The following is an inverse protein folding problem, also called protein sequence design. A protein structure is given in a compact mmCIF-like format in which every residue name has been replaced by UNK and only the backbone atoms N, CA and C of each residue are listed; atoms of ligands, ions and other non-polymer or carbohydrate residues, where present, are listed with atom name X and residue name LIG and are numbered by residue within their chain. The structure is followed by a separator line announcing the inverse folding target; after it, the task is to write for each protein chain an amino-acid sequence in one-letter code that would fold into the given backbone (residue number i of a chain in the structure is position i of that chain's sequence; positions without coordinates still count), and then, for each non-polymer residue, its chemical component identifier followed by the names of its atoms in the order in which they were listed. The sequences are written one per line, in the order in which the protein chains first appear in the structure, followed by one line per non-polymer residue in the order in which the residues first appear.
data_IF_584379753756
#
_entry.id   IF_584379753756
#
_cell.length_a   1.000
_cell.length_b   1.000
_cell.length_c   1.000
_cell.angle_alpha   90.00
_cell.angle_beta   90.00
_cell.angle_gamma   90.00
#
_symmetry.space_group_name_H-M   'P 1'
#
loop_
_entity.id
_entity.type
_entity.pdbx_description
1 polymer ?
#
# COMPACT_ATOMS: atom_id res chain seq x y z
N UNK A 1 57.89 -46.53 38.33
CA UNK A 1 56.44 -46.65 37.71
C UNK A 1 55.96 -45.16 37.87
N UNK A 2 55.53 -44.40 36.68
CA UNK A 2 55.53 -43.02 36.08
C UNK A 2 53.69 -42.95 35.58
N UNK A 3 53.18 -42.26 36.31
CA UNK A 3 51.99 -41.93 35.90
C UNK A 3 51.81 -40.89 35.40
N UNK A 4 51.18 -41.22 33.94
CA UNK A 4 50.96 -39.88 33.14
C UNK A 4 49.60 -38.83 33.70
N UNK A 5 49.25 -37.46 33.58
CA UNK A 5 48.18 -37.12 33.91
C UNK A 5 47.30 -36.79 32.59
N UNK A 6 46.24 -37.17 32.67
CA UNK A 6 45.13 -36.80 32.03
C UNK A 6 45.54 -35.71 31.48
N UNK A 7 45.20 -35.03 29.92
CA UNK A 7 45.15 -33.96 29.90
C UNK A 7 43.70 -33.73 29.30
N UNK A 8 42.69 -32.99 30.05
CA UNK A 8 41.47 -32.56 29.81
C UNK A 8 41.56 -31.21 28.95
N UNK A 9 40.61 -31.65 27.81
CA UNK A 9 40.69 -31.00 26.60
C UNK A 9 38.84 -29.90 27.13
N UNK A 10 39.32 -28.75 27.52
CA UNK A 10 37.90 -27.56 27.49
C UNK A 10 37.41 -27.16 26.26
N UNK A 11 36.12 -27.89 25.71
CA UNK A 11 35.48 -27.66 24.69
C UNK A 11 34.91 -26.25 25.28
N UNK A 12 34.68 -25.46 24.63
CA UNK A 12 34.21 -23.85 25.11
C UNK A 12 32.79 -23.99 23.85
N UNK A 13 31.70 -24.31 24.46
CA UNK A 13 30.63 -23.75 23.19
C UNK A 13 30.82 -22.29 22.81
N UNK A 14 30.87 -22.51 21.26
CA UNK A 14 30.69 -21.20 20.66
C UNK A 14 29.17 -20.95 20.64
N UNK A 15 29.07 -19.75 21.31
CA UNK A 15 27.40 -19.47 21.34
C UNK A 15 27.36 -18.58 20.06
N UNK A 16 26.98 -19.41 18.76
CA UNK A 16 26.18 -17.95 17.94
C UNK A 16 25.38 -17.38 18.46
N UNK A 17 25.79 -16.36 18.58
CA UNK A 17 25.10 -14.94 18.57
C UNK A 17 24.27 -14.45 17.01
N UNK A 18 23.32 -15.13 16.52
CA UNK A 18 22.32 -15.25 15.24
C UNK A 18 21.79 -13.73 15.30
N UNK A 19 22.27 -12.65 14.94
CA UNK A 19 21.57 -11.19 15.40
C UNK A 19 20.36 -11.23 13.99
N UNK A 20 19.40 -11.53 14.61
CA UNK A 20 17.90 -11.39 13.84
C UNK A 20 18.14 -9.71 13.36
N UNK A 21 18.74 -9.24 12.26
CA UNK A 21 18.36 -8.49 12.13
C UNK A 21 17.07 -8.08 11.78
N UNK A 22 16.33 -7.69 12.27
CA UNK A 22 15.41 -6.76 12.25
C UNK A 22 15.10 -5.98 11.20
N UNK A 23 14.27 -6.19 9.96
CA UNK A 23 14.19 -5.47 8.83
C UNK A 23 13.34 -4.04 9.52
N UNK A 24 14.26 -3.39 9.91
CA UNK A 24 13.68 -1.73 10.05
C UNK A 24 12.88 -1.39 9.08
N UNK A 25 12.02 -1.21 9.12
CA UNK A 25 10.87 -0.32 7.85
C UNK A 25 11.59 1.15 8.61
N UNK A 26 12.16 1.47 7.63
CA UNK A 26 12.70 2.92 7.37
C UNK A 26 11.64 3.55 7.26
N UNK A 27 11.68 5.25 7.51
CA UNK A 27 10.63 5.85 7.31
C UNK A 27 9.64 5.77 5.40
N UNK A 28 8.72 5.48 5.71
CA UNK A 28 7.80 5.00 4.38
C UNK A 28 7.92 6.60 3.78
N UNK A 29 8.71 5.94 2.32
CA UNK A 29 8.91 7.34 1.12
C UNK A 29 7.00 7.42 0.29
N UNK A 30 5.70 7.16 1.03
CA UNK A 30 4.72 7.24 0.77
C UNK A 30 4.45 7.80 2.09
N UNK A 31 3.37 8.51 2.02
CA UNK A 31 2.47 9.33 3.52
C UNK A 31 1.45 9.45 2.87
N UNK A 32 0.12 9.26 3.79
CA UNK A 32 -1.06 8.99 3.82
C UNK A 32 -1.71 9.89 4.12
N UNK A 33 -2.71 10.60 3.86
CA UNK A 33 -3.58 11.57 4.96
C UNK A 33 -4.85 11.75 3.99
N UNK A 34 -5.61 11.82 5.59
CA UNK A 34 -7.10 11.62 4.83
C UNK A 34 -8.02 12.80 5.26
N UNK A 35 -8.58 13.74 4.85
CA UNK A 35 -9.50 14.62 5.46
C UNK A 35 -10.88 14.48 5.57
N UNK A 36 -11.40 14.61 7.38
CA UNK A 36 -12.75 13.93 7.37
C UNK A 36 -12.89 12.70 6.84
N UNK A 37 -12.71 11.88 7.29
CA UNK A 37 -12.58 10.31 6.27
C UNK A 37 -13.94 9.41 7.05
N UNK A 38 -14.63 10.48 8.69
CA UNK A 38 -15.73 10.07 8.52
C UNK A 38 -16.90 10.57 7.56
N UNK A 39 -16.74 11.18 6.49
CA UNK A 39 -17.84 11.68 5.39
C UNK A 39 -17.48 11.05 4.17
N UNK A 40 -16.39 10.07 4.19
CA UNK A 40 -16.33 9.53 2.96
C UNK A 40 -17.27 8.97 2.27
N UNK A 41 -17.42 8.88 1.31
CA UNK A 41 -18.59 7.81 0.38
C UNK A 41 -19.06 6.45 0.43
N UNK A 42 -17.78 5.52 0.70
CA UNK A 42 -18.04 4.33 1.12
C UNK A 42 -16.53 3.99 1.35
N UNK A 43 -15.99 4.32 2.70
CA UNK A 43 -14.35 3.67 3.39
C UNK A 43 -15.13 2.55 4.72
N UNK A 44 -15.98 1.88 4.13
CA UNK A 44 -15.76 0.74 4.99
C UNK A 44 -15.26 -0.31 4.69
N UNK A 45 -13.91 -1.05 5.89
CA UNK A 45 -13.07 -1.90 4.93
C UNK A 45 -13.15 -2.91 5.79
N UNK A 46 -13.64 -4.51 5.34
CA UNK A 46 -13.91 -5.84 6.23
C UNK A 46 -15.10 -5.27 7.59
N UNK A 47 -15.85 -4.30 7.04
CA UNK A 47 -17.13 -3.65 8.24
C UNK A 47 -16.76 -3.10 8.80
N UNK A 48 -15.69 -2.75 8.88
CA UNK A 48 -15.22 -1.33 9.84
C UNK A 48 -15.38 -0.17 9.99
N UNK A 49 -15.75 0.76 10.78
CA UNK A 49 -16.38 2.23 10.34
C UNK A 49 -15.08 2.35 10.29
N UNK A 50 -15.39 3.81 9.01
CA UNK A 50 -14.58 4.86 8.21
C UNK A 50 -13.29 5.17 9.06
N UNK A 51 -13.34 5.33 10.24
CA UNK A 51 -12.16 5.89 10.85
C UNK A 51 -11.15 4.65 11.39
N UNK A 52 -11.79 3.50 11.54
CA UNK A 52 -10.99 2.52 12.01
C UNK A 52 -10.72 1.98 10.45
N UNK A 53 -11.17 1.91 9.46
CA UNK A 53 -10.34 2.07 8.17
C UNK A 53 -9.19 2.74 7.56
N UNK A 54 -8.79 3.39 8.47
CA UNK A 54 -7.90 4.58 8.11
C UNK A 54 -6.51 4.05 8.62
N UNK A 55 -5.93 3.58 9.45
CA UNK A 55 -4.69 2.75 9.54
C UNK A 55 -4.58 1.89 8.99
N UNK A 56 -5.64 0.83 8.60
CA UNK A 56 -5.52 0.07 7.38
C UNK A 56 -4.97 -0.01 5.95
N UNK A 57 -5.94 0.79 5.32
CA UNK A 57 -5.71 1.65 4.20
C UNK A 57 -4.64 2.34 4.14
N UNK A 58 -3.82 2.93 4.71
CA UNK A 58 -2.65 3.63 5.35
C UNK A 58 -1.37 2.52 4.96
N UNK A 59 -1.30 1.64 6.07
CA UNK A 59 -0.52 0.61 5.71
C UNK A 59 -0.31 0.08 4.57
N UNK A 60 -1.27 -0.47 4.30
CA UNK A 60 -1.64 -1.32 2.92
C UNK A 60 -1.37 -0.66 1.73
N UNK A 61 -1.62 0.91 1.72
CA UNK A 61 -1.49 1.18 0.43
C UNK A 61 -0.12 1.98 0.48
N UNK A 62 0.33 2.31 1.57
CA UNK A 62 2.03 2.89 1.25
C UNK A 62 2.89 1.90 1.60
N UNK A 63 2.56 0.48 2.16
CA UNK A 63 3.64 -0.49 1.57
C UNK A 63 3.66 -0.79 0.44
N UNK A 64 2.19 -1.06 -0.46
CA UNK A 64 2.42 -1.59 -1.72
C UNK A 64 2.80 -0.40 -2.64
N UNK A 65 2.54 0.71 -2.53
CA UNK A 65 3.13 1.63 -3.53
C UNK A 65 4.53 2.35 -3.43
N UNK A 66 5.12 2.16 -2.28
CA UNK A 66 6.27 2.03 -1.56
C UNK A 66 7.69 1.74 -2.61
N UNK A 67 7.92 0.88 -2.96
CA UNK A 67 8.53 0.14 -4.09
C UNK A 67 8.44 0.90 -5.45
N UNK A 68 7.15 1.18 -5.93
CA UNK A 68 7.30 2.24 -7.50
C UNK A 68 8.10 3.32 -6.93
N UNK A 69 7.10 3.84 -6.46
CA UNK A 69 7.74 5.11 -5.38
C UNK A 69 9.51 5.06 -5.41
N UNK A 70 9.96 4.20 -4.90
CA UNK A 70 10.70 4.47 -4.72
C UNK A 70 11.98 4.11 -6.06
N UNK A 71 11.57 3.14 -6.83
CA UNK A 71 11.96 3.16 -8.24
C UNK A 71 12.33 4.06 -9.24
N UNK A 72 11.11 4.86 -8.94
CA UNK A 72 10.84 6.08 -10.11
C UNK A 72 10.69 7.13 -9.96
N UNK A 73 11.08 7.72 -8.69
CA UNK A 73 11.14 9.23 -8.09
C UNK A 73 12.38 8.56 -6.78
N UNK A 74 13.31 8.20 -7.22
CA UNK A 74 14.48 7.79 -6.05
C UNK A 74 15.02 9.10 -5.02
N UNK A 75 14.83 8.90 -4.13
CA UNK A 75 14.47 9.57 -2.55
C UNK A 75 13.66 10.82 -2.48
N UNK A 76 12.85 10.59 -3.46
CA UNK A 76 11.74 11.42 -3.34
C UNK A 76 10.24 10.73 -2.38
N UNK A 77 9.65 11.65 -1.80
CA UNK A 77 8.49 11.20 -1.15
C UNK A 77 7.18 11.80 -1.65
N UNK A 78 6.05 11.02 -1.98
CA UNK A 78 5.08 10.78 -2.13
C UNK A 78 4.10 11.07 -0.83
N UNK A 79 3.06 12.12 -1.07
CA UNK A 79 2.50 12.50 -0.08
C UNK A 79 0.74 12.56 -0.85
N UNK A 80 -0.39 11.53 -0.40
CA UNK A 80 -1.58 11.59 -0.90
C UNK A 80 -2.28 11.84 0.02
N UNK A 81 -3.37 12.97 0.03
CA UNK A 81 -3.95 13.66 0.70
C UNK A 81 -5.59 13.35 0.37
N UNK A 82 -5.90 11.97 0.57
CA UNK A 82 -7.33 11.94 0.20
C UNK A 82 -8.49 12.94 0.76
N UNK A 83 -9.41 13.10 -0.06
CA UNK A 83 -10.97 14.37 0.25
C UNK A 83 -11.84 13.35 0.29
N UNK A 84 -12.05 11.98 -0.67
CA UNK A 84 -12.72 11.36 -0.66
C UNK A 84 -12.32 9.78 -1.13
N UNK A 85 -12.82 8.79 -0.79
CA UNK A 85 -12.80 7.05 -0.67
C UNK A 85 -14.32 6.61 -0.87
N UNK A 86 -14.43 5.99 -2.35
CA UNK A 86 -15.32 4.83 -2.69
C UNK A 86 -14.62 4.10 -3.15
N UNK A 87 -14.76 2.80 -2.11
CA UNK A 87 -14.18 1.57 -1.77
C UNK A 87 -14.92 0.97 -3.57
N UNK A 88 -13.91 -0.17 -4.46
CA UNK A 88 -14.35 -1.04 -4.94
C UNK A 88 -15.69 -1.90 -4.78
N UNK A 89 -16.63 -2.31 -5.39
CA UNK A 89 -18.14 -2.97 -4.48
C UNK A 89 -18.79 -2.48 -3.63
N UNK A 90 -19.92 -2.88 -2.83
CA UNK A 90 -20.87 -2.32 -1.94
C UNK A 90 -20.73 -3.45 -0.81
N UNK A 91 -20.53 -3.34 0.77
CA UNK A 91 -20.33 -4.06 1.71
C UNK A 91 -21.94 -4.80 1.89
N UNK A 92 -22.70 -5.68 2.05
CA UNK A 92 -23.91 -6.44 1.87
C UNK A 92 -23.96 -6.75 2.99
N UNK A 93 -23.83 -6.86 4.12
CA UNK A 93 -23.51 -7.49 5.75
C UNK A 93 -25.14 -8.44 6.01
N UNK A 94 -26.15 -8.22 5.20
CA UNK A 94 -27.49 -9.06 5.08
C UNK A 94 -27.81 -10.11 4.18
N UNK A 95 -26.65 -10.20 3.15
CA UNK A 95 -26.74 -11.27 2.16
C UNK A 95 -26.45 -12.23 2.29
N UNK A 96 -25.36 -12.82 3.22
CA UNK A 96 -24.91 -13.72 3.82
C UNK A 96 -24.10 -13.40 5.05
N UNK A 97 -24.85 -13.86 6.06
CA UNK A 97 -24.00 -13.99 7.60
C UNK A 97 -22.74 -13.96 7.84
N UNK A 98 -22.26 -15.18 6.68
CA UNK A 98 -20.75 -15.82 6.96
C UNK A 98 -19.67 -15.00 6.25
N UNK A 99 -20.23 -13.89 5.76
CA UNK A 99 -19.32 -12.92 4.55
C UNK A 99 -19.76 -11.38 4.67
N UNK A 100 -19.93 -11.52 6.53
CA UNK A 100 -19.99 -9.82 6.60
C UNK A 100 -19.47 -8.84 6.03
N UNK A 101 -18.00 -9.15 5.64
CA UNK A 101 -16.54 -8.71 5.32
C UNK A 101 -16.49 -8.90 3.86
N UNK A 102 -17.28 -9.17 3.17
CA UNK A 102 -16.63 -9.20 1.61
C UNK A 102 -17.49 -8.02 0.92
N UNK A 103 -17.13 -7.37 0.38
CA UNK A 103 -17.92 -6.47 -0.93
C UNK A 103 -17.95 -7.11 -1.88
N UNK A 104 -19.59 -6.98 -2.29
CA UNK A 104 -20.17 -7.51 -3.66
C UNK A 104 -20.06 -5.85 -4.74
N UNK A 105 -19.63 -6.54 -6.21
CA UNK A 105 -20.41 -5.81 -7.34
C UNK A 105 -21.55 -6.46 -7.80
N UNK A 106 -22.45 -6.41 -7.40
CA UNK A 106 -23.73 -6.99 -8.30
C UNK A 106 -24.36 -6.99 -9.56
N UNK A 107 -23.23 -5.38 -10.21
CA UNK A 107 -23.86 -5.36 -11.89
C UNK A 107 -22.43 -4.74 -11.96
N UNK A 108 -21.24 -6.10 -12.57
CA UNK A 108 -19.90 -6.21 -13.47
C UNK A 108 -19.67 -4.81 -13.23
N UNK A 109 -19.24 -3.77 -12.39
CA UNK A 109 -18.62 -2.35 -12.60
C UNK A 109 -19.33 -1.17 -12.56
N UNK A 110 -20.88 -1.60 -11.75
CA UNK A 110 -21.95 -0.35 -10.97
C UNK A 110 -21.21 0.00 -9.36
N UNK A 111 -20.49 0.04 -9.19
CA UNK A 111 -19.70 0.03 -7.72
C UNK A 111 -17.90 0.20 -8.16
N UNK A 112 -17.42 1.43 -9.24
CA UNK A 112 -16.29 1.45 -9.58
C UNK A 112 -15.40 2.08 -8.26
N UNK A 113 -14.18 1.74 -8.30
CA UNK A 113 -13.55 2.37 -7.41
C UNK A 113 -13.60 3.74 -7.80
N UNK A 114 -13.34 4.80 -6.49
CA UNK A 114 -13.39 6.27 -6.82
C UNK A 114 -12.68 6.65 -5.88
N UNK A 115 -11.45 7.35 -6.28
CA UNK A 115 -10.32 7.91 -5.48
C UNK A 115 -9.63 9.59 -5.66
N UNK A 116 -10.52 10.50 -4.70
CA UNK A 116 -9.95 11.38 -4.80
C UNK A 116 -9.06 12.22 -3.57
N UNK A 117 -7.90 12.62 -4.36
CA UNK A 117 -7.29 13.14 -3.47
C UNK A 117 -6.17 14.46 -4.04
N UNK A 118 -5.72 15.01 -3.87
CA UNK A 118 -4.37 15.70 -4.16
C UNK A 118 -3.29 14.99 -3.60
N UNK A 119 -1.94 15.56 -4.28
CA UNK A 119 -0.84 15.03 -4.27
C UNK A 119 0.44 15.66 -4.03
N UNK A 120 1.25 15.61 -3.43
CA UNK A 120 2.42 16.33 -3.69
C UNK A 120 3.98 15.00 -3.37
N UNK A 121 4.99 15.25 -4.55
CA UNK A 121 6.30 14.51 -4.76
C UNK A 121 7.07 15.59 -4.54
N UNK A 122 7.90 15.40 -2.75
CA UNK A 122 8.81 16.00 -2.54
C UNK A 122 10.38 15.59 -2.75
N UNK A 123 11.69 16.26 -3.05
CA UNK A 123 12.49 15.78 -3.08
C UNK A 123 13.01 15.28 -1.99
N UNK A 124 14.43 14.78 -1.56
CA UNK A 124 15.32 15.01 -0.49
C UNK A 124 15.59 15.70 0.51
N UNK A 125 15.44 16.84 -0.12
CA UNK A 125 15.72 18.35 0.21
C UNK A 125 14.27 18.98 0.90
N UNK A 126 12.87 18.32 0.52
CA UNK A 126 11.84 19.20 1.04
C UNK A 126 11.29 19.81 -0.23
N UNK A 127 12.07 20.05 -1.33
CA UNK A 127 11.19 20.50 -2.62
C UNK A 127 10.03 19.95 -3.21
N UNK A 128 8.75 20.47 -3.75
CA UNK A 128 7.95 19.99 -4.78
C UNK A 128 8.37 20.59 -5.69
N UNK A 129 8.23 19.29 -6.41
CA UNK A 129 8.65 18.93 -8.03
C UNK A 129 7.22 18.60 -8.55
N UNK A 130 6.43 18.07 -8.05
CA UNK A 130 4.78 17.32 -8.69
C UNK A 130 4.50 17.85 -7.57
N UNK A 131 2.69 18.56 -8.05
CA UNK A 131 1.73 18.55 -7.33
C UNK A 131 0.76 18.89 -7.95
N UNK A 132 -0.73 18.13 -7.89
CA UNK A 132 -1.86 17.89 -8.05
C UNK A 132 -3.07 17.71 -7.57
N UNK A 133 -4.40 17.73 -8.01
CA UNK A 133 -5.33 17.37 -7.64
C UNK A 133 -5.90 15.70 -8.66
N UNK A 134 -6.14 14.82 -8.03
CA UNK A 134 -6.98 13.40 -9.17
C UNK A 134 -8.17 13.53 -8.08
N UNK A 135 -9.03 13.15 -9.42
CA UNK A 135 -10.30 12.05 -9.34
C UNK A 135 -9.77 11.11 -10.29
N UNK A 136 -9.37 9.53 -9.51
CA UNK A 136 -9.58 8.29 -10.14
C UNK A 136 -10.75 7.57 -10.22
N UNK A 137 -11.34 7.69 -11.36
CA UNK A 137 -12.55 6.26 -11.67
C UNK A 137 -12.18 5.02 -12.15
N UNK A 138 -12.43 3.80 -11.25
CA UNK A 138 -11.84 3.04 -11.88
C UNK A 138 -13.17 1.81 -11.96
N UNK A 139 -13.86 1.54 -13.75
CA UNK A 139 -15.12 1.09 -14.01
C UNK A 139 -14.61 -0.42 -14.34
N UNK A 140 -13.34 -0.68 -14.71
CA UNK A 140 -12.76 -1.64 -15.53
C UNK A 140 -11.93 -2.50 -14.28
N UNK A 141 -12.32 -1.93 -12.71
CA UNK A 141 -11.06 -2.63 -12.27
C UNK A 141 -12.02 -4.46 -12.28
N UNK A 142 -12.97 -4.75 -12.34
CA UNK A 142 -13.39 -6.64 -12.30
C UNK A 142 -12.51 -7.14 -13.21
N UNK A 143 -12.61 -6.38 -14.72
CA UNK A 143 -11.72 -7.28 -16.07
C UNK A 143 -10.79 -7.33 -15.42
N UNK A 144 -9.84 -6.53 -14.65
CA UNK A 144 -8.39 -6.85 -14.23
C UNK A 144 -7.92 -7.78 -13.37
N UNK A 145 -8.85 -8.50 -12.72
CA UNK A 145 -8.40 -9.75 -11.95
C UNK A 145 -8.02 -11.24 -13.00
N UNK A 146 -8.32 -10.79 -14.57
CA UNK A 146 -7.81 -11.84 -15.29
C UNK A 146 -6.35 -11.96 -15.68
N UNK A 147 -5.87 -10.71 -15.12
CA UNK A 147 -4.57 -10.58 -15.93
C UNK A 147 -3.24 -10.38 -14.31
N UNK A 148 -3.85 -10.86 -13.23
CA UNK A 148 -3.27 -11.05 -12.01
C UNK A 148 -3.62 -12.49 -11.48
N UNK A 149 -2.63 -13.38 -10.94
CA UNK A 149 -2.45 -14.51 -10.09
C UNK A 149 -3.11 -14.71 -9.16
N UNK A 150 -4.06 -15.68 -8.98
CA UNK A 150 -5.40 -15.48 -8.00
C UNK A 150 -4.98 -15.64 -6.51
N UNK A 151 -4.19 -15.40 -6.19
CA UNK A 151 -3.69 -15.13 -4.88
C UNK A 151 -3.31 -13.80 -4.78
N UNK A 152 -3.16 -12.62 -5.70
CA UNK A 152 -3.21 -11.33 -4.86
C UNK A 152 -4.54 -10.29 -5.39
N UNK A 153 -5.49 -10.92 -5.79
CA UNK A 153 -6.86 -10.22 -6.30
C UNK A 153 -7.60 -10.63 -4.84
N UNK A 154 -7.19 -11.58 -3.59
CA UNK A 154 -7.78 -11.62 -2.60
C UNK A 154 -7.61 -10.63 -1.50
N UNK A 155 -6.03 -10.03 -1.82
CA UNK A 155 -5.34 -9.01 -1.29
C UNK A 155 -6.40 -7.86 -0.20
N UNK A 156 -6.62 -7.19 0.55
CA UNK A 156 -7.29 -6.27 1.25
C UNK A 156 -6.81 -4.86 0.35
N UNK A 157 -8.01 -4.64 0.02
CA UNK A 157 -7.52 -2.99 -1.34
C UNK A 157 -6.72 -3.62 -2.27
N UNK A 158 -6.87 -4.72 -3.24
CA UNK A 158 -5.87 -4.90 -4.29
C UNK A 158 -6.53 -3.58 -5.45
N UNK A 159 -8.13 -3.54 -5.53
CA UNK A 159 -8.31 -2.64 -6.49
C UNK A 159 -8.03 -1.04 -6.37
N UNK A 160 -8.05 -0.92 -5.40
CA UNK A 160 -7.40 0.68 -5.07
C UNK A 160 -6.51 0.70 -5.34
N UNK A 161 -5.21 -0.53 -4.63
CA UNK A 161 -3.96 -0.30 -4.72
C UNK A 161 -3.55 -0.67 -5.92
N UNK A 162 -4.22 -1.27 -6.89
CA UNK A 162 -3.94 -1.27 -8.70
C UNK A 162 -3.81 0.14 -9.32
N UNK A 163 -5.09 0.88 -8.76
CA UNK A 163 -5.76 1.85 -9.46
C UNK A 163 -4.99 3.35 -9.23
N UNK A 164 -4.73 2.97 -7.87
CA UNK A 164 -3.18 3.86 -7.14
C UNK A 164 -1.71 3.78 -8.01
N UNK A 165 -1.48 2.60 -8.14
CA UNK A 165 -0.27 1.86 -9.00
C UNK A 165 -0.81 2.53 -10.76
N UNK A 166 -1.64 1.91 -10.80
CA UNK A 166 -1.65 2.20 -12.51
C UNK A 166 -1.07 4.14 -12.73
N UNK A 167 -1.99 4.59 -11.77
CA UNK A 167 -2.02 6.29 -11.84
C UNK A 167 -0.38 6.69 -11.64
N UNK A 168 0.05 6.19 -10.73
CA UNK A 168 1.82 6.50 -10.24
C UNK A 168 2.36 6.25 -11.50
N UNK A 169 2.00 5.21 -12.13
CA UNK A 169 3.10 4.48 -13.35
C UNK A 169 3.01 5.71 -14.39
N UNK A 170 2.08 6.61 -14.63
CA UNK A 170 1.55 7.87 -15.59
C UNK A 170 2.07 9.01 -14.94
N UNK A 171 2.57 9.05 -14.15
CA UNK A 171 2.86 10.08 -13.23
C UNK A 171 3.97 11.09 -14.09
N UNK A 172 3.77 12.01 -14.61
CA UNK A 172 4.75 12.91 -14.98
C UNK A 172 5.54 14.30 -14.27
N UNK A 173 6.52 14.02 -13.57
CA UNK A 173 6.95 15.73 -12.86
C UNK A 173 6.61 16.79 -13.63
N UNK A 174 5.36 17.33 -13.63
CA UNK A 174 5.69 18.76 -14.09
C UNK A 174 6.78 19.73 -14.51
N UNK A 175 7.63 19.30 -15.58
CA UNK A 175 8.85 19.75 -15.43
C UNK A 175 10.22 18.89 -16.33
N UNK A 176 9.31 18.19 -16.79
CA UNK A 176 10.46 17.23 -17.70
C UNK A 176 9.82 17.79 -19.02
N UNK A 177 10.47 18.77 -19.44
CA UNK A 177 10.48 18.90 -20.78
C UNK A 177 11.06 17.59 -21.64
N UNK A 178 10.39 16.82 -22.80
CA UNK A 178 11.09 15.72 -23.11
C UNK A 178 11.60 16.86 -24.30
N UNK A 179 12.93 16.52 -23.92
CA UNK A 179 13.84 16.97 -24.72
C UNK A 179 13.59 16.37 -26.52
N UNK A 180 12.88 16.84 -27.48
CA UNK A 180 12.79 16.07 -28.26
C UNK A 180 14.18 15.71 -28.88
N UNK A 181 14.50 14.81 -30.00
CA UNK A 181 15.80 14.38 -30.23
C UNK A 181 14.33 13.72 -31.91
#
# INVERSE_FOLDING_TARGET
MRMNPLRRWLVLPLLGMGTCAALANGPSNVRIEFVHPERFSDFSIQGRQEIQSVPIFRDDVSAYLSPSVARRFPGATLTLRFTDIDLAGRLEPWRIRKFTNVRFDRDMGASPVRLYFDYTLTDSKGRIFASGSKALVDGDYIHRYIYYPNSEQWATLFYEKVTLKRWLDYLTPSGSTVAGK
#
